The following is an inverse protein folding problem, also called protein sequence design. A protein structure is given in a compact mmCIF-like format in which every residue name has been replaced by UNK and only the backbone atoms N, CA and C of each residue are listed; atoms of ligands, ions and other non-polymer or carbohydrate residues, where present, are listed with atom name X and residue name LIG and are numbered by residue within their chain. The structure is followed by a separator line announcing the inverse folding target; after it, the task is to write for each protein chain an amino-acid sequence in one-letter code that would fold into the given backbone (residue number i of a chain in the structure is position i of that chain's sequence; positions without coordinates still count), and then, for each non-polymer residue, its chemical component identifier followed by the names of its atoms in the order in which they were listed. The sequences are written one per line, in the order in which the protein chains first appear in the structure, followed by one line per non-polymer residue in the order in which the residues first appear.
data_IF_802480074415
#
_entry.id   IF_802480074415
#
_cell.length_a   1.000
_cell.length_b   1.000
_cell.length_c   1.000
_cell.angle_alpha   90.00
_cell.angle_beta   90.00
_cell.angle_gamma   90.00
#
_symmetry.space_group_name_H-M   'P 1'
#
loop_
_entity.id
_entity.type
_entity.pdbx_description
1 polymer ?
#
# COMPACT_ATOMS: atom_id res chain seq x y z
N UNK A 1 1.08 -52.73 -9.60
CA UNK A 1 0.69 -52.55 -10.81
C UNK A 1 0.10 -51.00 -10.92
N UNK A 2 0.75 -49.93 -10.48
CA UNK A 2 0.86 -48.09 -10.68
C UNK A 2 2.30 -48.42 -11.18
N UNK A 3 2.86 -47.87 -12.39
CA UNK A 3 2.32 -46.85 -13.46
C UNK A 3 3.30 -46.21 -12.93
N UNK A 4 4.73 -46.04 -13.73
CA UNK A 4 5.21 -44.91 -13.78
C UNK A 4 5.16 -43.85 -14.50
N UNK A 5 4.55 -42.82 -13.99
CA UNK A 5 4.28 -41.15 -14.59
C UNK A 5 5.67 -40.82 -14.72
N UNK A 6 6.00 -40.58 -16.28
CA UNK A 6 7.15 -39.45 -16.17
C UNK A 6 7.23 -38.30 -16.09
N UNK A 7 7.40 -37.81 -15.05
CA UNK A 7 7.68 -36.15 -14.79
C UNK A 7 8.59 -35.82 -15.71
N UNK A 8 7.62 -35.20 -16.79
CA UNK A 8 8.90 -34.29 -18.04
C UNK A 8 7.41 -33.44 -18.74
N UNK A 9 7.45 -32.40 -17.72
CA UNK A 9 6.63 -30.96 -18.95
C UNK A 9 6.89 -29.61 -18.32
N UNK A 10 8.03 -28.82 -18.74
CA UNK A 10 9.05 -27.66 -18.36
C UNK A 10 7.68 -26.85 -18.44
N UNK A 11 7.90 -25.90 -17.21
CA UNK A 11 7.54 -24.24 -17.10
C UNK A 11 8.64 -23.78 -16.81
N UNK A 12 9.34 -23.47 -17.35
CA UNK A 12 10.91 -22.64 -17.23
C UNK A 12 10.09 -20.88 -16.83
N UNK A 13 11.41 -20.12 -16.00
CA UNK A 13 11.49 -19.21 -15.71
C UNK A 13 10.45 -18.22 -14.43
N UNK A 14 11.11 -17.62 -13.43
CA UNK A 14 11.26 -16.38 -12.75
C UNK A 14 10.23 -15.95 -12.59
N UNK A 15 9.29 -16.17 -12.68
CA UNK A 15 8.31 -14.92 -12.35
C UNK A 15 8.73 -14.52 -10.97
N UNK A 16 9.50 -13.72 -10.75
CA UNK A 16 9.71 -12.20 -9.31
C UNK A 16 8.63 -12.06 -8.78
N UNK A 17 7.51 -12.48 -8.75
CA UNK A 17 6.43 -11.52 -8.02
C UNK A 17 6.93 -10.85 -7.42
N UNK A 18 6.77 -9.67 -8.02
CA UNK A 18 7.49 -8.41 -7.28
C UNK A 18 6.08 -8.09 -6.72
N UNK A 19 5.83 -8.15 -5.39
CA UNK A 19 4.90 -7.38 -4.11
C UNK A 19 5.17 -6.25 -4.08
N UNK A 20 4.73 -5.30 -5.60
CA UNK A 20 4.82 -4.20 -5.27
C UNK A 20 3.83 -3.67 -3.80
N UNK A 21 4.69 -3.64 -2.52
CA UNK A 21 4.19 -3.56 -1.43
C UNK A 21 4.06 -2.44 -1.39
N UNK A 22 3.28 -1.59 -1.81
CA UNK A 22 2.25 0.02 -1.30
C UNK A 22 2.71 0.17 -0.13
N UNK A 23 3.62 1.16 0.56
CA UNK A 23 3.99 1.40 1.64
C UNK A 23 3.20 2.50 1.79
N UNK A 24 2.32 2.52 2.51
CA UNK A 24 1.75 3.56 3.03
C UNK A 24 2.44 4.08 4.36
N UNK A 25 3.11 5.49 4.30
CA UNK A 25 4.07 6.22 5.17
C UNK A 25 3.49 7.32 6.11
N UNK A 26 2.17 7.53 5.74
CA UNK A 26 2.14 8.92 6.48
C UNK A 26 1.14 8.34 7.77
N UNK A 27 1.36 9.30 8.80
CA UNK A 27 0.55 8.84 10.06
C UNK A 27 -0.78 8.89 10.12
N UNK A 28 -1.54 7.72 10.28
CA UNK A 28 -2.84 7.43 10.54
C UNK A 28 -3.14 7.29 11.88
N UNK A 29 -4.82 7.27 12.83
CA UNK A 29 -5.55 6.94 13.25
C UNK A 29 -6.91 6.54 12.93
N UNK A 30 -7.20 5.74 14.03
CA UNK A 30 -8.88 4.93 13.93
C UNK A 30 -9.81 6.00 14.34
N UNK A 31 -10.51 5.79 13.27
CA UNK A 31 -12.32 6.73 13.54
C UNK A 31 -12.53 5.84 14.25
N UNK A 32 -13.27 4.55 14.22
CA UNK A 32 -13.80 4.00 15.21
C UNK A 32 -13.32 2.39 15.60
N UNK A 33 -13.08 2.03 16.57
CA UNK A 33 -12.48 0.74 17.40
C UNK A 33 -12.99 -0.29 16.36
N UNK A 34 -14.19 -0.80 16.03
CA UNK A 34 -14.80 -1.99 15.28
C UNK A 34 -14.55 -2.22 13.64
N UNK A 35 -14.22 -1.50 13.08
CA UNK A 35 -14.34 -1.21 12.02
C UNK A 35 -12.70 -0.87 11.15
N UNK A 36 -12.08 -1.44 10.28
CA UNK A 36 -10.81 -1.19 9.56
C UNK A 36 -10.87 0.51 8.72
N UNK A 37 -11.49 1.02 9.83
CA UNK A 37 -11.71 2.67 9.06
C UNK A 37 -10.21 3.75 9.73
N UNK A 38 -9.56 4.17 8.90
CA UNK A 38 -8.58 4.99 9.76
C UNK A 38 -8.39 6.62 8.68
N UNK A 39 -7.80 7.57 9.22
CA UNK A 39 -7.74 8.18 8.36
C UNK A 39 -6.39 9.18 8.93
N UNK A 40 -5.88 9.75 7.80
CA UNK A 40 -4.78 11.10 8.64
C UNK A 40 -4.82 11.52 9.38
N UNK A 41 -3.83 11.32 10.41
CA UNK A 41 -3.93 12.39 12.03
C UNK A 41 -3.59 13.67 11.37
N UNK A 42 -3.37 14.71 10.72
CA UNK A 42 -2.92 15.65 10.00
C UNK A 42 -3.86 15.96 9.59
N UNK A 43 -4.75 15.99 8.38
CA UNK A 43 -5.45 16.61 7.86
C UNK A 43 -6.83 15.80 7.66
N UNK A 44 -7.26 14.72 8.71
CA UNK A 44 -8.10 14.40 8.81
C UNK A 44 -9.13 13.56 8.03
N UNK A 45 -8.26 13.73 6.41
CA UNK A 45 -9.24 13.22 5.65
C UNK A 45 -9.00 11.14 5.90
N UNK A 46 -9.66 10.54 5.02
CA UNK A 46 -9.72 9.13 5.49
C UNK A 46 -8.90 8.20 4.09
N UNK A 47 -8.15 7.50 5.06
CA UNK A 47 -7.36 6.71 4.27
C UNK A 47 -7.79 6.04 2.96
N UNK A 48 -9.31 5.98 2.83
CA UNK A 48 -9.67 5.73 1.36
C UNK A 48 -9.45 6.70 0.38
N UNK A 49 -10.22 7.91 0.73
CA UNK A 49 -9.98 9.37 0.26
C UNK A 49 -8.40 9.62 -0.13
N UNK A 50 -7.48 9.31 0.66
CA UNK A 50 -6.40 9.40 0.30
C UNK A 50 -5.94 8.36 -0.99
N UNK A 51 -6.08 7.14 -0.66
CA UNK A 51 -5.28 6.06 -1.34
C UNK A 51 -3.84 5.83 -1.41
N UNK A 52 -3.21 6.09 -0.43
CA UNK A 52 -1.86 6.16 -0.59
C UNK A 52 -1.30 7.22 -1.16
N UNK A 53 -1.96 8.28 -1.97
CA UNK A 53 -1.41 9.71 -2.66
C UNK A 53 -1.22 10.75 -1.69
N UNK A 54 -0.23 11.18 -2.33
CA UNK A 54 0.46 12.44 -1.47
C UNK A 54 -0.47 13.49 -1.84
N UNK A 55 -0.67 13.87 -3.33
CA UNK A 55 -1.90 14.62 -3.75
C UNK A 55 -3.03 14.57 -3.64
N UNK A 56 -3.90 13.81 -2.63
CA UNK A 56 -5.22 13.47 -2.56
C UNK A 56 -5.28 13.59 -0.25
N UNK A 57 -4.10 14.53 -0.02
CA UNK A 57 -3.83 15.01 1.17
C UNK A 57 -4.19 16.25 0.93
N UNK A 58 -5.25 17.39 2.04
CA UNK A 58 -4.98 18.13 2.36
C UNK A 58 -3.91 19.43 1.48
N UNK A 59 -4.20 20.73 1.58
CA UNK A 59 -3.32 21.56 0.87
C UNK A 59 -2.61 22.24 2.27
N UNK A 60 -3.56 21.64 3.28
CA UNK A 60 -2.64 22.32 4.41
C UNK A 60 -2.17 20.91 5.28
N UNK A 61 -2.34 20.18 4.78
CA UNK A 61 -1.78 18.50 5.71
C UNK A 61 -0.16 18.71 5.65
N UNK A 62 -0.10 19.17 6.81
CA UNK A 62 1.59 18.86 7.55
C UNK A 62 2.67 17.54 7.36
N UNK A 63 1.85 16.48 6.79
CA UNK A 63 2.52 15.90 5.74
C UNK A 63 3.00 15.79 5.05
N UNK A 64 1.96 16.33 3.94
CA UNK A 64 1.98 16.80 2.56
C UNK A 64 3.09 17.71 2.19
N UNK A 65 3.03 18.75 3.56
CA UNK A 65 4.07 19.89 3.21
C UNK A 65 5.26 19.43 3.58
N UNK A 66 5.64 18.70 4.76
CA UNK A 66 7.17 18.06 4.44
C UNK A 66 7.52 17.15 3.25
N UNK A 67 6.61 16.50 3.36
CA UNK A 67 7.28 15.66 2.02
C UNK A 67 7.40 16.56 0.34
N UNK A 68 6.47 17.45 0.12
CA UNK A 68 6.56 18.62 -0.90
C UNK A 68 8.51 18.88 -0.31
N UNK A 69 8.22 19.63 0.84
CA UNK A 69 9.63 20.01 1.01
C UNK A 69 10.62 19.46 0.63
N UNK A 70 10.84 18.15 1.31
CA UNK A 70 11.49 17.05 1.33
C UNK A 70 12.24 16.68 -0.95
N UNK A 71 11.52 17.28 -1.43
CA UNK A 71 11.25 16.92 -2.92
C UNK A 71 12.27 18.18 -3.79
N UNK A 72 12.53 18.86 -2.80
CA UNK A 72 13.24 20.00 -3.30
C UNK A 72 14.77 19.70 -2.74
#
# INVERSE_FOLDING_TARGET
MYGDFPSKHLIKKDLRYMETRFFIDYPQEKIEPNTNNYQCKFCKKSSLEINGLLKNHDVSCEYRISKEAQKL
#
